data_IF_447417508300
#
_entry.id   IF_447417508300
#
_cell.length_a   1.000
_cell.length_b   1.000
_cell.length_c   1.000
_cell.angle_alpha   90.00
_cell.angle_beta   90.00
_cell.angle_gamma   90.00
#
_symmetry.space_group_name_H-M   'P 1'
#
loop_
_entity.id
_entity.type
_entity.pdbx_description
1 polymer ?
#
# COMPACT_ATOMS: atom_id res chain seq x y z
N UNK A 1 -3.46 -22.05 3.92
CA UNK A 1 -2.13 -21.57 3.44
C UNK A 1 -2.14 -20.09 3.28
N UNK A 2 -2.17 -18.88 3.72
CA UNK A 2 -1.81 -17.78 3.39
C UNK A 2 -0.56 -17.20 2.75
N UNK A 3 -0.72 -16.89 1.67
CA UNK A 3 0.60 -16.56 0.95
C UNK A 3 0.81 -15.09 1.12
N UNK A 4 1.65 -14.77 2.17
CA UNK A 4 1.88 -13.44 2.90
C UNK A 4 2.70 -12.56 0.97
N UNK A 5 1.67 -11.77 0.64
CA UNK A 5 1.19 -10.35 -0.37
C UNK A 5 1.71 -9.06 0.21
N UNK A 6 2.54 -8.80 -0.65
CA UNK A 6 2.49 -7.04 -0.63
C UNK A 6 1.12 -6.44 -0.40
N UNK A 7 0.97 -5.44 0.71
CA UNK A 7 -0.42 -4.98 0.89
C UNK A 7 -1.40 -6.10 1.57
N UNK A 8 -1.03 -6.94 2.20
CA UNK A 8 -1.79 -8.05 2.92
C UNK A 8 -1.81 -7.47 3.80
N UNK A 9 -3.27 -7.42 4.72
CA UNK A 9 -3.26 -7.08 5.95
C UNK A 9 -3.85 -8.48 6.76
N UNK A 10 -2.55 -8.57 7.83
CA UNK A 10 -2.25 -9.87 8.47
C UNK A 10 -2.43 -9.38 10.60
N UNK A 11 -3.34 -9.47 10.60
CA UNK A 11 -3.60 -9.64 12.35
C UNK A 11 -2.49 -9.93 13.00
N UNK A 12 -1.82 -9.68 13.99
CA UNK A 12 -0.81 -10.17 14.82
C UNK A 12 -1.65 -10.07 16.43
N UNK A 13 -1.50 -11.85 17.39
CA UNK A 13 -1.84 -11.70 18.32
C UNK A 13 -1.08 -12.80 18.70
N UNK A 14 -0.95 -12.59 20.64
CA UNK A 14 -0.32 -13.58 21.30
C UNK A 14 1.52 -13.05 21.80
N UNK A 15 1.66 -11.87 20.95
CA UNK A 15 2.73 -11.73 21.40
C UNK A 15 2.75 -11.17 22.60
N UNK A 16 4.51 -11.19 23.53
CA UNK A 16 4.83 -10.32 24.57
C UNK A 16 4.50 -9.41 24.95
N UNK A 17 4.84 -8.38 23.48
CA UNK A 17 4.70 -7.02 23.97
C UNK A 17 3.32 -6.85 23.03
N UNK A 18 2.46 -6.08 23.92
CA UNK A 18 0.98 -6.08 24.02
C UNK A 18 1.01 -4.54 22.67
N UNK A 19 1.67 -3.84 22.55
CA UNK A 19 1.85 -2.84 21.48
C UNK A 19 1.66 -3.29 20.39
N UNK A 20 2.39 -4.45 20.05
CA UNK A 20 2.13 -5.32 18.34
C UNK A 20 1.46 -6.26 18.48
N UNK A 21 0.60 -6.30 19.17
CA UNK A 21 -0.78 -7.08 18.92
C UNK A 21 -1.98 -6.03 18.42
N UNK A 22 -1.71 -6.17 17.10
CA UNK A 22 -2.72 -4.95 16.06
C UNK A 22 -2.22 -5.58 14.59
N UNK A 23 -3.54 -4.98 13.72
CA UNK A 23 -3.54 -5.45 12.71
C UNK A 23 -2.36 -4.68 11.88
N UNK A 24 -1.35 -5.35 11.24
CA UNK A 24 0.28 -4.66 10.56
C UNK A 24 -0.58 -5.15 8.87
N UNK A 25 0.01 -4.03 7.97
CA UNK A 25 0.40 -4.14 6.28
C UNK A 25 1.28 -4.43 6.52
N UNK A 26 1.72 -5.53 5.16
CA UNK A 26 2.92 -6.36 4.76
C UNK A 26 2.84 -5.23 3.76
N UNK A 27 4.74 -4.44 3.58
CA UNK A 27 4.79 -3.68 2.32
C UNK A 27 5.82 -3.73 1.57
N UNK A 28 6.14 -5.33 2.01
CA UNK A 28 7.84 -5.98 1.58
C UNK A 28 7.60 -7.40 1.66
N UNK A 29 7.92 -8.21 1.42
CA UNK A 29 7.82 -9.54 0.60
C UNK A 29 8.98 -10.04 0.13
N UNK A 30 10.00 -10.75 0.70
CA UNK A 30 11.14 -11.32 -0.13
C UNK A 30 11.22 -12.84 0.62
N UNK A 31 10.96 -13.76 -0.56
CA UNK A 31 11.63 -14.85 -0.47
C UNK A 31 12.07 -15.75 -0.98
N UNK A 32 13.06 -16.67 -0.38
CA UNK A 32 13.99 -17.60 -0.65
C UNK A 32 13.76 -18.94 -0.70
N UNK A 33 13.99 -19.70 -1.67
CA UNK A 33 14.11 -21.01 -1.19
C UNK A 33 15.50 -21.58 -1.85
N UNK A 34 15.84 -22.76 -1.56
CA UNK A 34 16.97 -23.89 -1.69
C UNK A 34 16.03 -25.46 -1.80
N UNK A 35 16.10 -25.95 -2.71
CA UNK A 35 15.68 -27.27 -3.22
C UNK A 35 16.64 -28.26 -3.79
N UNK A 36 17.88 -28.54 -2.67
CA UNK A 36 19.16 -29.06 -3.56
C UNK A 36 17.98 -30.73 -3.85
N UNK A 37 17.00 -31.41 -3.40
CA UNK A 37 17.10 -32.65 -3.98
C UNK A 37 16.20 -32.61 -5.51
N UNK A 38 16.49 -31.64 -5.95
CA UNK A 38 15.42 -31.41 -6.84
C UNK A 38 16.84 -32.00 -8.16
N UNK A 39 17.70 -31.68 -7.74
CA UNK A 39 19.09 -32.30 -8.74
C UNK A 39 18.88 -33.86 -7.90
N UNK A 40 18.90 -34.75 -9.18
CA UNK A 40 19.15 -36.51 -8.85
C UNK A 40 20.75 -36.61 -7.99
N UNK A 41 21.69 -36.25 -7.95
CA UNK A 41 22.85 -35.85 -7.84
C UNK A 41 22.86 -35.80 -6.00
N UNK A 42 21.93 -34.73 -5.66
CA UNK A 42 21.41 -34.53 -4.12
C UNK A 42 20.73 -34.83 -3.17
N UNK A 43 20.12 -35.95 -4.42
CA UNK A 43 18.91 -36.51 -3.50
C UNK A 43 19.28 -37.20 -2.09
N UNK A 44 18.90 -36.42 -0.84
CA UNK A 44 19.17 -36.68 0.30
C UNK A 44 19.89 -35.67 1.32
N UNK A 45 20.64 -34.88 0.95
CA UNK A 45 22.54 -34.68 1.72
C UNK A 45 21.57 -33.75 2.51
N UNK A 46 20.55 -32.69 2.05
CA UNK A 46 20.12 -31.51 2.62
C UNK A 46 18.86 -31.03 2.46
N UNK A 47 18.40 -30.69 3.84
CA UNK A 47 16.80 -30.23 3.51
C UNK A 47 16.07 -29.06 2.51
N UNK A 48 15.16 -29.30 2.15
CA UNK A 48 14.56 -28.10 1.38
C UNK A 48 14.64 -26.87 2.52
N UNK A 49 14.81 -25.88 2.38
CA UNK A 49 14.58 -24.64 3.20
C UNK A 49 14.25 -23.37 2.24
N UNK A 50 13.20 -23.19 2.94
CA UNK A 50 12.59 -21.93 2.79
C UNK A 50 12.71 -20.60 3.53
N UNK A 51 13.05 -19.64 2.98
CA UNK A 51 13.05 -17.99 3.84
C UNK A 51 12.12 -17.25 3.37
N UNK A 52 11.22 -16.77 4.03
CA UNK A 52 10.61 -15.52 3.87
C UNK A 52 11.13 -14.44 4.39
N UNK A 53 11.59 -13.22 4.31
CA UNK A 53 11.66 -11.81 5.13
C UNK A 53 10.37 -10.89 4.80
N UNK A 54 9.65 -10.58 5.21
CA UNK A 54 8.90 -9.52 5.72
C UNK A 54 9.34 -7.85 5.91
N UNK A 55 8.59 -7.18 5.61
CA UNK A 55 8.75 -5.79 6.52
C UNK A 55 6.60 -5.54 6.21
N UNK A 56 6.80 -4.89 7.77
CA UNK A 56 5.42 -4.95 8.31
C UNK A 56 5.02 -3.62 8.86
N UNK A 57 4.24 -2.51 8.51
CA UNK A 57 3.44 -1.07 9.36
C UNK A 57 2.26 -1.66 9.85
N UNK A 58 1.74 -0.61 11.33
CA UNK A 58 0.83 -0.93 11.78
C UNK A 58 -0.22 -0.16 10.50
N UNK A 59 -1.78 -0.80 10.27
CA UNK A 59 -2.39 -0.54 9.27
C UNK A 59 -3.69 1.05 9.80
N UNK A 60 -2.71 1.59 10.46
CA UNK A 60 -3.33 3.03 10.91
C UNK A 60 -2.77 3.70 9.43
N UNK A 61 -3.67 4.93 9.12
CA UNK A 61 -3.41 6.22 8.23
C UNK A 61 -1.88 6.46 8.69
N UNK A 62 -1.22 6.79 8.22
CA UNK A 62 0.19 7.36 8.12
C UNK A 62 0.69 8.46 7.50
N UNK A 63 0.39 9.79 8.17
CA UNK A 63 0.20 10.80 7.76
C UNK A 63 1.03 12.32 8.95
N UNK A 64 1.69 12.89 8.44
CA UNK A 64 1.53 13.88 9.03
C UNK A 64 0.89 15.53 9.84
N UNK A 65 0.76 16.12 10.36
CA UNK A 65 0.06 17.16 10.77
C UNK A 65 -0.49 18.03 9.15
N UNK A 66 0.86 18.31 8.29
CA UNK A 66 0.43 18.87 7.33
C UNK A 66 -0.34 18.00 6.02
N UNK A 67 -0.92 16.76 6.50
CA UNK A 67 -1.35 15.55 5.62
C UNK A 67 -0.71 15.31 4.70
N UNK A 68 0.96 15.14 4.76
CA UNK A 68 2.01 14.59 4.34
C UNK A 68 1.97 13.24 4.23
N UNK A 69 2.82 12.72 3.51
CA UNK A 69 2.65 10.82 3.26
C UNK A 69 3.70 10.58 3.08
N UNK A 70 4.47 9.56 3.73
CA UNK A 70 6.02 8.60 3.11
C UNK A 70 5.62 7.77 2.04
N UNK A 71 6.46 8.43 0.83
CA UNK A 71 6.29 6.88 -0.07
C UNK A 71 7.42 5.98 -0.20
N UNK A 72 7.43 4.57 -1.34
CA UNK A 72 8.60 4.04 -1.40
C UNK A 72 8.84 4.36 -3.07
N UNK A 73 10.10 4.95 -3.51
CA UNK A 73 10.18 4.56 -5.46
C UNK A 73 10.30 3.02 -5.41
N UNK A 74 9.97 2.82 -6.29
CA UNK A 74 10.23 1.58 -6.87
C UNK A 74 11.91 1.03 -6.98
N UNK A 75 12.58 2.17 -7.62
CA UNK A 75 13.58 1.99 -7.57
C UNK A 75 14.88 2.16 -6.73
N UNK A 76 14.20 2.64 -5.24
CA UNK A 76 14.84 2.18 -4.07
C UNK A 76 15.07 0.46 -3.71
N UNK A 77 16.31 0.89 -3.62
CA UNK A 77 16.92 -0.83 -3.38
C UNK A 77 17.73 -0.67 -1.37
N UNK A 78 17.00 0.18 -0.53
CA UNK A 78 17.38 -0.10 0.62
C UNK A 78 16.80 -1.69 1.32
N UNK A 79 15.69 -1.46 1.12
CA UNK A 79 14.80 -2.68 1.63
C UNK A 79 14.88 -3.77 0.87
N UNK A 80 15.43 -4.27 -0.46
CA UNK A 80 16.03 -5.05 -1.04
C UNK A 80 17.46 -5.96 -0.61
N UNK A 81 17.96 -5.33 -0.04
CA UNK A 81 19.62 -5.68 0.18
C UNK A 81 19.71 -5.90 1.61
N UNK A 82 18.69 -5.39 2.68
CA UNK A 82 18.54 -6.13 4.29
C UNK A 82 19.48 -5.33 5.02
N UNK A 83 19.88 -3.96 4.48
CA UNK A 83 21.22 -3.49 4.99
C UNK A 83 19.62 -2.16 6.18
N UNK A 84 18.71 -3.25 6.71
CA UNK A 84 18.52 -1.94 8.33
C UNK A 84 19.39 -1.69 8.99
N UNK A 85 19.56 -0.21 8.34
CA UNK A 85 20.73 0.18 9.50
C UNK A 85 19.81 0.57 10.56
N UNK A 86 20.55 -0.09 12.08
CA UNK A 86 20.59 -0.04 13.41
C UNK A 86 20.44 1.21 14.06
N UNK A 87 19.62 2.12 12.97
CA UNK A 87 19.53 3.26 13.84
C UNK A 87 18.21 3.87 14.55
N UNK A 88 18.13 3.18 15.96
CA UNK A 88 17.03 3.80 16.42
C UNK A 88 16.33 5.03 16.36
N UNK A 89 16.12 5.77 15.49
CA UNK A 89 15.42 6.99 14.98
C UNK A 89 13.98 6.23 14.70
N UNK A 90 12.71 6.08 15.12
CA UNK A 90 11.93 5.33 14.29
C UNK A 90 11.29 6.08 13.25
N UNK A 91 11.38 5.15 12.08
CA UNK A 91 10.78 5.56 10.37
C UNK A 91 11.66 5.51 9.61
N UNK A 92 13.37 4.99 9.69
CA UNK A 92 13.95 5.46 8.77
C UNK A 92 14.25 4.43 7.56
N UNK A 93 12.61 3.45 7.27
CA UNK A 93 12.97 2.76 6.03
C UNK A 93 12.15 3.56 5.24
N UNK A 94 11.91 4.81 5.43
CA UNK A 94 11.17 5.18 4.46
C UNK A 94 11.25 6.79 3.80
N UNK A 95 10.75 7.00 2.75
CA UNK A 95 11.63 8.49 2.06
C UNK A 95 11.15 9.81 2.97
N UNK A 96 11.00 10.81 2.21
CA UNK A 96 10.91 12.50 2.86
C UNK A 96 9.51 12.35 2.78
N UNK A 97 8.76 13.71 3.50
CA UNK A 97 7.40 13.73 3.89
C UNK A 97 6.71 14.73 2.55
N UNK A 98 6.26 13.74 1.78
CA UNK A 98 5.34 14.19 0.48
C UNK A 98 4.12 15.22 0.56
N UNK A 99 4.01 16.04 -0.10
CA UNK A 99 2.75 16.76 -0.22
C UNK A 99 1.92 16.00 -0.71
N UNK A 100 0.51 16.19 -0.81
CA UNK A 100 -0.28 15.19 -1.25
C UNK A 100 -1.26 16.82 -2.15
N UNK A 101 -1.41 16.81 -3.80
CA UNK A 101 -2.35 17.19 -4.71
C UNK A 101 -3.59 17.20 -3.73
N UNK A 102 -4.46 17.68 -3.75
CA UNK A 102 -6.07 17.80 -3.27
C UNK A 102 -7.04 18.50 -4.42
N UNK A 103 -8.04 18.01 -4.41
CA UNK A 103 -8.92 18.76 -5.76
C UNK A 103 -9.36 20.01 -5.58
N UNK A 104 -8.92 20.43 -4.08
CA UNK A 104 -9.70 21.71 -3.61
C UNK A 104 -8.98 21.72 -1.86
N UNK A 105 -7.94 23.09 -1.89
CA UNK A 105 -7.22 23.21 -0.58
C UNK A 105 -6.93 24.69 -0.60
N UNK A 106 -8.31 25.02 0.84
CA UNK A 106 -8.48 26.31 1.14
C UNK A 106 -8.09 26.78 2.58
N UNK A 107 -8.28 27.62 3.14
CA UNK A 107 -7.60 28.00 4.38
C UNK A 107 -8.36 27.68 5.47
N UNK A 108 -8.20 26.22 6.15
CA UNK A 108 -9.03 25.32 6.89
C UNK A 108 -10.15 24.81 6.14
N UNK A 109 -10.31 24.51 4.77
CA UNK A 109 -11.88 24.10 4.19
C UNK A 109 -11.36 23.69 2.94
N UNK A 110 -11.65 22.86 2.87
CA UNK A 110 -11.52 22.03 1.36
C UNK A 110 -11.84 20.28 1.23
N UNK A 111 -11.43 19.67 0.27
CA UNK A 111 -11.68 18.43 -0.08
C UNK A 111 -9.91 17.55 0.66
N UNK A 112 -10.27 16.59 1.62
CA UNK A 112 -9.15 15.86 1.80
C UNK A 112 -9.14 14.30 1.70
N UNK A 113 -8.47 14.10 0.98
CA UNK A 113 -8.13 12.20 0.62
C UNK A 113 -6.76 11.78 0.66
N UNK A 114 -6.43 11.56 2.21
CA UNK A 114 -5.22 11.02 2.23
C UNK A 114 -4.87 9.47 1.54
N UNK A 115 -3.62 9.53 0.63
CA UNK A 115 -3.34 7.95 0.56
C UNK A 115 -2.97 6.90 1.71
N UNK A 116 -3.43 5.63 1.44
CA UNK A 116 -3.04 5.15 2.76
C UNK A 116 -1.89 4.21 2.62
N UNK A 117 -1.37 3.49 3.42
CA UNK A 117 -0.29 2.35 3.08
C UNK A 117 -0.89 1.70 1.99
N UNK A 118 -0.14 1.30 0.89
CA UNK A 118 -0.09 0.56 0.00
C UNK A 118 -0.71 0.94 -1.11
N UNK A 119 -1.71 2.28 -1.07
CA UNK A 119 -2.26 2.88 -2.45
C UNK A 119 -0.94 2.96 -3.12
N UNK A 120 -0.65 3.09 -4.64
CA UNK A 120 0.02 3.05 -5.39
C UNK A 120 -0.39 4.84 -5.84
N UNK A 121 1.15 5.80 -5.86
CA UNK A 121 0.57 7.11 -6.19
C UNK A 121 1.01 7.91 -7.36
N UNK A 122 0.52 9.03 -8.06
CA UNK A 122 2.04 9.45 -8.93
C UNK A 122 2.40 10.56 -7.96
N UNK A 123 3.77 10.32 -8.40
CA UNK A 123 4.29 11.34 -7.84
C UNK A 123 5.46 12.48 -8.88
N UNK A 124 5.23 13.52 -9.00
CA UNK A 124 5.73 15.11 -10.05
C UNK A 124 6.62 15.09 -9.04
N UNK A 125 7.90 16.25 -9.72
CA UNK A 125 9.03 17.05 -9.29
C UNK A 125 8.33 18.33 -9.84
N UNK A 126 8.73 19.49 -9.15
CA UNK A 126 7.92 21.04 -8.90
C UNK A 126 9.30 21.65 -10.09
N UNK A 127 9.65 21.80 -11.57
CA UNK A 127 9.96 22.29 -12.06
C UNK A 127 11.24 21.11 -12.91
N UNK A 128 11.21 19.92 -12.39
CA UNK A 128 11.81 18.68 -12.34
C UNK A 128 13.10 18.63 -11.68
N UNK A 129 12.69 19.51 -10.53
CA UNK A 129 13.67 18.76 -9.25
C UNK A 129 13.21 17.81 -8.47
N UNK A 130 14.37 17.05 -8.51
CA UNK A 130 14.15 15.23 -7.89
C UNK A 130 14.05 15.95 -6.41
N UNK A 131 14.52 17.03 -5.40
CA UNK A 131 14.75 16.99 -4.42
C UNK A 131 13.27 18.05 -4.00
N UNK A 132 12.15 17.62 -4.93
CA UNK A 132 11.27 18.67 -4.63
C UNK A 132 9.58 17.36 -5.38
N UNK A 133 9.52 16.55 -4.45
CA UNK A 133 8.56 15.61 -4.87
C UNK A 133 7.08 15.80 -4.38
N UNK A 134 6.10 15.86 -5.40
CA UNK A 134 4.75 16.30 -4.59
C UNK A 134 3.56 14.92 -5.26
N UNK A 135 2.84 14.67 -4.51
CA UNK A 135 1.72 13.65 -5.14
C UNK A 135 0.93 14.39 -6.16
N UNK A 136 0.73 13.71 -7.41
CA UNK A 136 -0.44 14.20 -7.83
C UNK A 136 -1.68 13.64 -8.42
N UNK A 137 -1.55 12.29 -8.10
CA UNK A 137 -2.79 11.19 -8.01
C UNK A 137 -2.73 10.32 -7.52
N UNK A 138 -3.55 9.08 -7.48
CA UNK A 138 -3.40 7.86 -7.18
C UNK A 138 -3.82 6.82 -8.13
N UNK A 139 -3.77 5.83 -8.34
CA UNK A 139 -3.82 4.83 -9.36
C UNK A 139 -4.25 3.17 -8.45
N UNK A 140 -4.93 2.82 -9.53
CA UNK A 140 -5.26 1.63 -9.24
C UNK A 140 -5.04 0.31 -10.07
N UNK A 141 -4.52 -0.82 -9.77
CA UNK A 141 -3.60 -1.92 -9.82
C UNK A 141 -3.93 -3.22 -9.71
N UNK A 142 -3.63 -4.39 -10.21
CA UNK A 142 -4.03 -5.56 -9.89
C UNK A 142 -4.24 -5.61 -8.36
N UNK A 143 -3.56 -5.08 -7.41
CA UNK A 143 -4.40 -5.71 -6.32
C UNK A 143 -5.05 -4.93 -5.70
N UNK A 144 -4.76 -3.15 -6.13
CA UNK A 144 -5.53 -2.29 -5.48
C UNK A 144 -6.52 -2.30 -6.30
N UNK A 145 -7.57 -2.67 -6.73
CA UNK A 145 -8.60 -2.61 -7.83
C UNK A 145 -9.71 -1.84 -7.80
N UNK A 146 -10.24 -1.05 -8.82
CA UNK A 146 -11.37 -0.39 -8.45
C UNK A 146 -12.67 -0.68 -7.74
N UNK A 147 -13.29 0.47 -7.21
CA UNK A 147 -14.53 -0.16 -6.45
C UNK A 147 -15.53 -0.93 -7.15
N UNK A 148 -15.53 -1.31 -8.22
CA UNK A 148 -16.40 -1.86 -9.20
C UNK A 148 -15.31 -2.43 -10.42
N UNK A 149 -16.46 -3.50 -10.85
CA UNK A 149 -15.45 -4.44 -11.80
C UNK A 149 -15.77 -3.77 -13.57
N UNK A 150 -14.58 -3.45 -13.69
CA UNK A 150 -14.35 -2.68 -15.16
C UNK A 150 -14.31 -3.98 -15.97
N UNK A 151 -14.64 -4.13 -17.45
CA UNK A 151 -15.35 -2.53 -17.97
C UNK A 151 -17.31 -2.88 -17.90
N UNK A 152 -17.10 -3.50 -17.58
CA UNK A 152 -19.06 -3.91 -16.68
C UNK A 152 -19.70 -2.98 -16.16
N UNK A 153 -18.69 -1.86 -15.50
CA UNK A 153 -19.54 -0.69 -14.67
C UNK A 153 -19.27 0.24 -15.51
N UNK A 154 -18.27 0.46 -16.67
CA UNK A 154 -17.82 2.15 -17.06
C UNK A 154 -18.35 3.39 -17.36
N UNK A 155 -19.87 3.32 -16.69
CA UNK A 155 -20.72 4.10 -16.76
C UNK A 155 -20.92 4.79 -15.59
N UNK A 156 -20.36 4.43 -13.98
CA UNK A 156 -20.12 4.68 -12.79
C UNK A 156 -19.08 5.86 -12.81
N UNK A 157 -19.71 6.42 -12.06
CA UNK A 157 -18.71 7.63 -11.14
C UNK A 157 -18.72 7.33 -9.64
N UNK A 158 -18.15 7.33 -8.64
CA UNK A 158 -18.21 6.90 -7.64
C UNK A 158 -17.24 7.40 -6.70
N UNK A 159 -18.02 7.84 -5.42
CA UNK A 159 -16.75 8.54 -4.25
C UNK A 159 -16.72 6.86 -3.04
N UNK A 160 -16.03 6.27 -3.40
CA UNK A 160 -16.45 5.24 -1.61
C UNK A 160 -15.18 5.38 -1.03
N UNK A 161 -15.49 5.60 0.18
CA UNK A 161 -14.52 5.16 1.51
C UNK A 161 -14.57 4.24 2.08
N UNK A 162 -13.68 3.93 3.06
CA UNK A 162 -13.35 2.73 3.92
C UNK A 162 -13.72 3.31 5.31
N UNK A 163 -13.92 2.47 6.54
CA UNK A 163 -14.20 2.91 7.68
C UNK A 163 -12.63 2.92 8.41
N UNK A 164 -12.20 3.09 9.38
CA UNK A 164 -11.01 2.75 9.75
C UNK A 164 -10.91 2.44 10.90
N UNK A 165 -10.02 1.07 11.32
CA UNK A 165 -9.82 0.14 12.24
C UNK A 165 -11.58 -0.43 12.52
N UNK A 166 -12.62 -0.49 11.70
CA UNK A 166 -13.67 -1.08 11.41
C UNK A 166 -14.52 -1.66 10.39
N UNK A 167 -15.34 -1.94 10.39
CA UNK A 167 -16.34 -2.50 9.54
C UNK A 167 -17.10 -1.84 9.10
N UNK A 168 -17.25 -1.37 7.10
CA UNK A 168 -17.72 -0.38 7.15
C UNK A 168 -17.54 0.08 5.76
N UNK A 169 -18.48 1.21 5.22
CA UNK A 169 -17.97 1.74 4.11
C UNK A 169 -19.43 2.60 3.86
N UNK A 170 -18.47 4.34 3.72
CA UNK A 170 -19.78 5.57 2.71
C UNK A 170 -19.39 5.25 1.58
N UNK A 171 -20.66 6.09 0.71
CA UNK A 171 -20.47 5.69 -0.91
C UNK A 171 -21.19 6.82 -1.48
N UNK A 172 -21.16 7.63 -2.40
CA UNK A 172 -21.69 8.44 -3.20
C UNK A 172 -21.53 7.82 -4.49
N UNK A 173 -22.35 7.53 -5.10
CA UNK A 173 -22.66 6.78 -7.11
C UNK A 173 -23.25 7.62 -7.62
N UNK A 174 -23.04 7.71 -8.82
CA UNK A 174 -23.80 8.07 -9.73
C UNK A 174 -24.13 7.02 -10.97
N UNK A 175 -24.98 6.74 -11.78
CA UNK A 175 -24.50 6.08 -13.14
C UNK A 175 -25.84 6.29 -14.16
N UNK A 176 -24.94 6.67 -15.11
CA UNK A 176 -25.73 6.86 -16.73
C UNK A 176 -25.89 6.24 -17.60
N UNK A 177 -27.09 5.81 -17.53
CA UNK A 177 -27.90 4.33 -19.01
C UNK A 177 -28.69 5.40 -19.80
N UNK A 178 -29.05 5.31 -20.84
CA UNK A 178 -29.52 5.62 -21.90
C UNK A 178 -31.28 4.29 -21.84
N UNK A 179 -31.76 5.42 -21.49
CA UNK A 179 -33.16 4.10 -21.28
C UNK A 179 -33.67 4.01 -22.85
N UNK A 180 -33.85 2.87 -23.25
CA UNK A 180 -34.77 2.86 -24.74
C UNK A 180 -36.13 3.37 -24.60
N UNK A 181 -36.53 4.77 -25.35
CA UNK A 181 -37.41 4.93 -25.34
C UNK A 181 -38.53 4.27 -26.50
N UNK A 182 -39.19 3.66 -26.17
CA UNK A 182 -40.20 2.84 -27.09
C UNK A 182 -41.07 4.03 -27.44
N UNK A 183 -41.27 3.99 -29.21
CA UNK A 183 -42.02 4.83 -29.87
C UNK A 183 -43.24 4.21 -30.05
#
# INVERSE_FOLDING_TARGET
MQCLTCCAKVQLTRHNNEKLNQDWLITHVAQSGSQPQALKEEAGAKPTTYHNCFSAVPASIHCDQHGRVQVRFPWDQRLRTGRAESSESSGAQSSAWLRVSQGWAGGQYGFVALPRVCHEVIVSFLDGDPDQPIITGGTYHATNTPPYALPRHKTRTTLKTQTHKGEGRNELRQFSEARPVWR
#
